data_IF_437708490016
#
_entry.id   IF_437708490016
#
_cell.length_a   1.000
_cell.length_b   1.000
_cell.length_c   1.000
_cell.angle_alpha   90.00
_cell.angle_beta   90.00
_cell.angle_gamma   90.00
#
_symmetry.space_group_name_H-M   'P 1'
#
loop_
_entity.id
_entity.type
_entity.pdbx_description
1 polymer ?
#
# COMPACT_ATOMS: atom_id res chain seq x y z
N UNK A 1 -8.29 42.94 15.67
CA UNK A 1 -7.03 41.58 15.25
C UNK A 1 -7.49 40.52 16.00
N UNK A 2 -7.34 39.16 16.27
CA UNK A 2 -7.62 37.73 16.58
C UNK A 2 -5.74 38.17 17.40
N UNK A 3 -5.58 37.64 18.42
CA UNK A 3 -5.02 37.71 19.75
C UNK A 3 -4.47 36.01 19.15
N UNK A 4 -3.26 36.50 19.52
CA UNK A 4 -2.23 34.93 19.43
C UNK A 4 -2.62 34.08 20.48
N UNK A 5 -3.12 32.45 20.19
CA UNK A 5 -3.25 31.87 21.20
C UNK A 5 -1.83 31.46 22.11
N UNK A 6 -2.26 30.95 22.93
CA UNK A 6 -0.97 30.24 24.21
C UNK A 6 0.13 29.65 23.73
N UNK A 7 0.33 28.60 22.52
CA UNK A 7 1.33 28.42 22.28
C UNK A 7 1.88 29.04 20.91
N UNK A 8 1.53 30.02 20.32
CA UNK A 8 1.95 31.00 19.72
C UNK A 8 2.67 32.01 20.26
N UNK A 9 2.35 32.25 21.49
CA UNK A 9 3.01 33.40 22.47
C UNK A 9 4.06 32.50 23.22
N UNK A 10 4.29 30.87 23.46
CA UNK A 10 5.45 30.12 23.88
C UNK A 10 6.10 30.13 23.19
N UNK A 11 5.75 30.16 21.54
CA UNK A 11 7.04 30.07 20.55
C UNK A 11 8.02 31.48 20.65
N UNK A 12 6.98 32.34 20.61
CA UNK A 12 7.86 33.52 20.77
C UNK A 12 9.06 34.12 21.67
N UNK A 13 8.47 33.54 22.50
CA UNK A 13 9.72 33.31 23.97
C UNK A 13 10.82 32.11 24.14
N UNK A 14 10.24 31.44 23.15
CA UNK A 14 11.85 30.39 23.05
C UNK A 14 12.91 30.82 22.50
N UNK A 15 13.95 31.35 23.18
CA UNK A 15 14.97 31.33 22.99
C UNK A 15 16.10 29.95 22.34
N UNK A 16 16.22 29.99 21.30
CA UNK A 16 17.16 29.18 20.75
C UNK A 16 18.60 29.03 21.21
N UNK A 17 18.82 28.05 21.80
CA UNK A 17 20.31 28.23 22.70
C UNK A 17 21.45 28.55 21.24
N UNK A 18 21.99 29.29 21.38
CA UNK A 18 23.08 30.00 20.32
C UNK A 18 24.70 29.45 20.91
N UNK A 19 24.56 28.73 22.04
CA UNK A 19 25.78 28.08 22.28
C UNK A 19 25.90 26.79 22.27
N UNK A 20 26.08 26.45 20.79
CA UNK A 20 27.06 25.51 20.09
C UNK A 20 27.46 25.95 18.54
N UNK A 21 27.86 27.34 18.32
CA UNK A 21 28.75 27.35 17.23
C UNK A 21 30.27 27.63 17.85
N UNK A 22 31.09 26.88 18.12
CA UNK A 22 32.62 26.85 17.96
C UNK A 22 32.73 25.37 17.89
N UNK A 23 32.73 24.72 17.15
CA UNK A 23 33.75 23.62 16.88
C UNK A 23 33.70 22.97 15.17
N UNK A 24 34.50 23.97 13.95
CA UNK A 24 34.86 24.00 13.13
C UNK A 24 35.81 22.84 12.64
N UNK A 25 35.38 21.63 13.59
CA UNK A 25 36.13 20.62 12.82
C UNK A 25 35.27 19.55 11.83
N UNK A 26 35.31 19.15 11.06
CA UNK A 26 34.47 17.67 10.19
C UNK A 26 34.23 17.14 10.98
N UNK A 27 32.87 17.05 11.39
CA UNK A 27 31.87 15.84 11.93
C UNK A 27 30.88 15.06 10.95
N UNK A 28 31.63 14.40 10.25
CA UNK A 28 30.38 14.18 8.94
C UNK A 28 29.11 13.69 9.54
N UNK A 29 28.14 13.95 9.69
CA UNK A 29 26.65 13.15 9.96
C UNK A 29 27.03 11.97 8.96
N UNK A 30 26.76 10.97 9.95
CA UNK A 30 26.93 8.98 9.21
C UNK A 30 25.69 9.28 8.71
N UNK A 31 25.15 9.17 7.80
CA UNK A 31 23.83 8.44 7.61
C UNK A 31 23.70 6.99 8.17
N UNK A 32 22.37 6.94 8.16
CA UNK A 32 22.08 5.28 9.12
C UNK A 32 22.18 4.53 7.60
N UNK A 33 22.87 3.44 7.84
CA UNK A 33 23.08 2.54 6.71
C UNK A 33 21.75 1.90 6.11
N UNK A 34 21.58 2.76 4.93
CA UNK A 34 20.30 2.41 4.56
C UNK A 34 20.63 1.49 3.29
N UNK A 35 20.35 0.09 3.63
CA UNK A 35 20.58 -1.01 2.40
C UNK A 35 20.67 -0.44 1.02
N UNK A 36 21.23 -1.21 -0.06
CA UNK A 36 21.75 -1.14 -0.98
C UNK A 36 20.20 -1.00 -2.28
N UNK A 37 19.09 -0.82 -1.56
CA UNK A 37 17.75 -0.57 -2.10
C UNK A 37 17.20 0.73 -1.51
N UNK A 38 16.82 2.02 -2.93
CA UNK A 38 16.04 3.26 -2.83
C UNK A 38 17.22 4.33 -3.32
N UNK A 39 17.29 4.54 -4.70
CA UNK A 39 17.18 5.50 -4.69
C UNK A 39 16.68 6.04 -5.51
N UNK A 40 14.90 6.67 -4.75
CA UNK A 40 14.24 8.11 -5.04
C UNK A 40 14.67 9.07 -4.08
N UNK A 41 15.65 10.18 -4.56
CA UNK A 41 16.21 11.03 -4.02
C UNK A 41 14.99 12.51 -4.48
N UNK A 42 14.00 12.33 -4.03
CA UNK A 42 13.11 13.47 -3.78
C UNK A 42 13.46 14.03 -2.80
N UNK A 43 13.32 15.93 -2.79
CA UNK A 43 13.81 16.54 -2.12
C UNK A 43 12.60 16.33 -0.80
N UNK A 44 11.09 16.07 -1.32
CA UNK A 44 9.94 16.22 -0.23
C UNK A 44 10.01 14.91 0.21
N UNK A 45 10.08 13.76 -0.17
CA UNK A 45 9.31 12.35 -0.14
C UNK A 45 10.77 11.55 0.59
N UNK A 46 10.89 12.17 1.88
CA UNK A 46 12.72 11.13 2.83
C UNK A 46 11.86 9.58 2.72
N UNK A 47 13.31 8.78 2.06
CA UNK A 47 12.74 7.35 2.51
C UNK A 47 12.45 7.14 3.65
N UNK A 48 11.69 6.64 4.49
CA UNK A 48 11.69 5.55 6.13
C UNK A 48 11.28 6.52 6.74
N UNK A 49 11.20 7.89 6.15
CA UNK A 49 10.59 8.76 7.25
C UNK A 49 8.84 8.75 7.48
N UNK A 50 8.33 8.46 6.24
CA UNK A 50 7.18 8.08 6.45
C UNK A 50 6.49 6.61 6.39
N UNK A 51 6.98 5.66 6.42
CA UNK A 51 7.13 4.42 6.60
C UNK A 51 8.33 3.52 6.72
N UNK A 52 8.44 2.84 7.84
CA UNK A 52 9.53 2.36 8.55
C UNK A 52 10.00 0.88 7.42
N UNK A 53 9.21 0.81 6.76
CA UNK A 53 8.53 -0.93 5.88
C UNK A 53 9.54 -0.57 4.60
N UNK A 54 9.89 0.52 4.12
CA UNK A 54 10.09 1.24 2.91
C UNK A 54 8.90 0.80 1.64
N UNK A 55 7.47 1.10 2.25
CA UNK A 55 6.53 1.49 1.41
C UNK A 55 5.82 2.31 1.69
N UNK A 56 5.90 3.52 1.53
CA UNK A 56 4.92 4.53 1.23
C UNK A 56 3.26 4.58 0.79
N UNK A 57 2.36 4.91 1.11
CA UNK A 57 1.05 4.87 0.59
C UNK A 57 0.86 6.19 -0.29
N UNK A 58 2.27 7.22 0.13
CA UNK A 58 1.71 8.27 -1.04
C UNK A 58 2.63 7.80 -2.38
N UNK A 59 3.67 7.17 -2.05
CA UNK A 59 4.69 6.97 -3.29
C UNK A 59 3.86 5.95 -4.34
N UNK A 60 3.16 4.65 -3.49
CA UNK A 60 2.42 4.02 -4.52
C UNK A 60 1.16 4.23 -5.04
N UNK A 61 0.43 5.37 -4.38
CA UNK A 61 -0.77 6.44 -4.88
C UNK A 61 -0.17 7.13 -6.43
N UNK A 62 1.08 8.08 -6.01
CA UNK A 62 1.59 8.29 -7.06
C UNK A 62 2.05 7.28 -8.41
N UNK A 63 2.51 6.52 -8.15
CA UNK A 63 2.76 5.04 -9.14
C UNK A 63 1.78 4.76 -9.71
N UNK A 64 0.74 4.64 -9.11
CA UNK A 64 -0.55 4.06 -10.04
C UNK A 64 -1.12 5.47 -10.80
N UNK A 65 -1.48 6.72 -10.45
CA UNK A 65 -1.65 7.43 -11.37
C UNK A 65 -0.83 8.35 -12.38
N UNK A 66 0.61 8.19 -12.00
CA UNK A 66 1.62 8.71 -12.90
C UNK A 66 1.73 7.05 -13.98
N UNK A 67 1.44 6.24 -13.85
CA UNK A 67 1.11 4.60 -15.10
C UNK A 67 1.13 5.04 -16.41
N UNK A 68 1.44 4.71 -17.48
CA UNK A 68 1.36 4.94 -18.60
C UNK A 68 0.81 3.38 -19.28
N UNK A 69 0.14 4.42 -20.04
CA UNK A 69 -1.09 3.74 -20.76
C UNK A 69 -2.26 2.87 -19.78
N UNK A 70 -2.78 3.46 -18.88
CA UNK A 70 -3.97 3.08 -17.65
C UNK A 70 -5.07 2.46 -18.93
N UNK A 71 -5.23 1.35 -18.72
CA UNK A 71 -6.45 0.37 -18.80
C UNK A 71 -7.92 0.15 -18.36
N UNK A 72 -7.70 0.74 -17.11
CA UNK A 72 -8.62 1.17 -16.28
C UNK A 72 -9.01 2.42 -16.09
N UNK A 73 -10.29 2.92 -15.83
CA UNK A 73 -10.33 4.59 -15.16
C UNK A 73 -10.57 4.05 -13.91
N UNK A 74 -9.91 4.49 -12.58
CA UNK A 74 -10.36 4.40 -11.33
C UNK A 74 -10.81 6.00 -10.91
N UNK A 75 -10.90 6.94 -11.79
CA UNK A 75 -11.36 8.45 -11.09
C UNK A 75 -10.60 8.68 -10.23
N UNK A 76 -10.57 9.53 -9.55
CA UNK A 76 -10.18 10.41 -8.06
C UNK A 76 -9.87 9.37 -6.80
N UNK A 77 -8.67 8.92 -7.01
CA UNK A 77 -7.92 8.09 -5.10
C UNK A 77 -7.55 8.51 -4.51
N UNK A 78 -7.49 8.11 -3.29
CA UNK A 78 -6.44 8.45 -2.26
C UNK A 78 -6.45 7.78 -0.97
N UNK A 79 -5.85 8.02 0.17
CA UNK A 79 -5.31 7.58 1.16
C UNK A 79 -6.66 7.00 1.61
N UNK A 80 -8.08 6.95 1.11
CA UNK A 80 -9.47 6.87 2.39
C UNK A 80 -9.65 5.28 1.71
N UNK A 81 -9.46 5.05 0.14
CA UNK A 81 -9.48 3.81 -0.24
C UNK A 81 -8.55 2.56 0.34
N UNK A 82 -9.40 1.41 0.52
CA UNK A 82 -9.24 0.48 0.98
C UNK A 82 -7.79 0.15 -0.14
N UNK A 83 -6.25 -0.62 -0.15
CA UNK A 83 -5.87 -0.97 -0.69
C UNK A 83 -4.83 -1.33 -0.27
N UNK A 84 -3.82 -2.42 -0.92
CA UNK A 84 -2.80 -3.46 -0.58
C UNK A 84 -1.80 -3.48 -1.58
N UNK A 85 -0.61 -3.76 -1.35
CA UNK A 85 0.84 -4.08 -2.00
C UNK A 85 0.59 -5.31 -1.85
N UNK A 86 0.89 -6.29 -3.51
CA UNK A 86 1.60 -7.15 -3.28
C UNK A 86 2.94 -7.17 -3.98
N UNK A 87 4.02 -8.23 -3.84
CA UNK A 87 5.20 -8.48 -4.32
C UNK A 87 4.99 -9.25 -5.75
N UNK A 88 5.18 -9.32 -6.93
CA UNK A 88 4.69 -10.40 -7.87
C UNK A 88 6.33 -11.24 -8.40
N UNK A 89 6.92 -10.63 -7.92
CA UNK A 89 8.38 -11.35 -7.70
C UNK A 89 9.06 -12.56 -6.83
N UNK A 90 7.88 -12.17 -5.31
CA UNK A 90 7.87 -13.16 -4.54
C UNK A 90 7.08 -14.21 -4.75
N UNK A 91 7.57 -15.70 -4.32
CA UNK A 91 6.77 -16.77 -4.41
C UNK A 91 5.25 -16.59 -3.83
N UNK A 92 4.15 -16.76 -4.83
CA UNK A 92 3.04 -16.93 -4.45
C UNK A 92 2.50 -15.56 -4.45
N UNK A 93 2.77 -13.98 -4.49
CA UNK A 93 2.93 -12.89 -4.60
C UNK A 93 2.09 -12.66 -3.36
N UNK A 94 2.48 -12.44 -1.94
CA UNK A 94 2.34 -11.96 -0.87
C UNK A 94 2.05 -10.40 -0.62
N UNK A 95 1.13 -10.34 0.21
CA UNK A 95 1.22 -8.83 0.46
C UNK A 95 2.19 -8.45 1.26
N UNK A 96 2.65 -7.27 0.70
CA UNK A 96 3.89 -6.66 1.52
C UNK A 96 3.74 -5.04 2.24
N UNK A 97 2.25 -4.64 2.13
CA UNK A 97 1.75 -3.44 2.47
C UNK A 97 0.30 -3.35 2.93
N UNK A 98 -0.31 -3.01 3.55
CA UNK A 98 -1.98 -3.25 3.59
C UNK A 98 -2.29 -1.36 4.38
N UNK A 99 -3.30 -0.76 4.01
CA UNK A 99 -3.47 0.73 4.69
C UNK A 99 -4.90 0.08 5.38
N UNK A 100 -4.83 0.47 6.68
CA UNK A 100 -5.96 1.21 7.73
C UNK A 100 -7.02 0.69 6.82
N UNK A 101 -7.65 1.37 6.03
CA UNK A 101 -9.23 1.26 5.20
C UNK A 101 -9.46 -0.44 4.61
N UNK A 102 -8.06 -0.82 4.34
CA UNK A 102 -8.42 -2.35 4.27
C UNK A 102 -8.62 -3.52 5.37
N UNK A 103 -7.82 -3.00 6.57
CA UNK A 103 -8.19 -3.63 7.52
C UNK A 103 -9.47 -3.22 8.11
N UNK A 104 -10.32 -1.85 8.15
CA UNK A 104 -11.37 -1.40 8.96
C UNK A 104 -12.75 -2.71 7.84
N UNK A 105 -12.51 -2.37 6.30
CA UNK A 105 -12.93 -3.25 5.11
C UNK A 105 -13.11 -4.69 5.64
N UNK A 106 -12.00 -5.67 5.80
CA UNK A 106 -11.59 -7.00 5.97
C UNK A 106 -12.09 -7.24 7.14
N UNK A 107 -11.60 -6.30 8.18
CA UNK A 107 -11.35 -7.15 9.70
C UNK A 107 -10.37 -8.03 9.55
N UNK A 108 -9.40 -7.73 9.03
CA UNK A 108 -8.26 -8.87 8.97
C UNK A 108 -7.18 -7.24 9.51
N UNK A 109 -6.06 -7.71 10.47
CA UNK A 109 -5.24 -7.03 11.15
C UNK A 109 -4.17 -7.10 10.06
N UNK A 110 -3.42 -6.16 9.63
CA UNK A 110 -2.15 -5.62 8.90
C UNK A 110 -1.18 -6.93 9.34
N UNK A 111 -0.90 -7.64 10.76
CA UNK A 111 0.09 -8.73 10.99
C UNK A 111 -0.46 -9.83 10.29
N UNK A 112 -2.16 -10.13 10.10
CA UNK A 112 -2.60 -11.33 9.82
C UNK A 112 -2.49 -11.18 8.24
N UNK A 113 -2.21 -10.66 7.49
CA UNK A 113 -2.41 -10.22 6.18
C UNK A 113 -0.87 -10.02 5.22
N UNK A 114 -0.05 -9.70 5.75
CA UNK A 114 1.33 -9.25 5.28
C UNK A 114 2.10 -10.87 5.26
N UNK A 115 2.95 -11.23 4.37
CA UNK A 115 3.00 -12.49 4.01
C UNK A 115 2.21 -13.42 3.10
N UNK A 116 1.20 -13.04 3.18
CA UNK A 116 -0.32 -14.08 2.55
C UNK A 116 -0.34 -13.66 1.25
N UNK A 117 -0.66 -14.51 0.69
CA UNK A 117 -1.54 -14.49 -0.82
C UNK A 117 -3.23 -14.00 -0.64
N UNK A 118 -3.82 -13.05 -0.68
CA UNK A 118 -4.75 -12.54 -0.54
C UNK A 118 -6.14 -13.54 -1.20
N UNK A 119 -6.11 -14.06 -1.71
CA UNK A 119 -6.44 -15.38 -1.59
C UNK A 119 -7.44 -16.08 -0.32
N UNK A 120 -7.11 -15.76 0.97
CA UNK A 120 -7.47 -15.91 2.08
C UNK A 120 -8.86 -15.52 2.20
N UNK A 121 -9.13 -14.34 1.33
CA UNK A 121 -10.68 -14.12 1.40
C UNK A 121 -11.42 -14.53 0.32
N UNK A 122 -11.45 -15.30 -0.06
CA UNK A 122 -12.16 -16.40 -1.26
C UNK A 122 -12.65 -17.38 -0.10
N UNK A 123 -13.10 -17.45 0.97
CA UNK A 123 -13.57 -18.25 2.15
C UNK A 123 -13.80 -18.31 3.02
N UNK A 124 -14.81 -18.31 3.57
CA UNK A 124 -15.17 -17.89 5.20
C UNK A 124 -13.67 -18.71 6.18
N UNK A 125 -13.22 -18.25 7.11
CA UNK A 125 -12.36 -18.59 7.53
C UNK A 125 -10.79 -18.50 7.38
N UNK A 126 -10.36 -17.77 6.13
CA UNK A 126 -9.25 -17.48 5.95
C UNK A 126 -8.52 -18.33 5.02
N UNK A 127 -8.83 -19.56 5.07
CA UNK A 127 -8.31 -20.73 4.74
C UNK A 127 -8.47 -21.45 3.08
N UNK A 128 -7.29 -20.98 2.16
CA UNK A 128 -7.54 -21.32 1.11
C UNK A 128 -6.04 -21.36 0.64
N UNK A 129 -5.74 -23.13 -0.80
CA UNK A 129 -4.79 -23.38 -1.22
C UNK A 129 -5.06 -22.91 -2.37
N UNK A 130 -3.35 -22.76 -2.70
CA UNK A 130 -3.30 -22.34 -4.42
C UNK A 130 -3.47 -23.10 -5.46
N UNK A 131 -4.28 -23.94 -5.20
CA UNK A 131 -5.19 -24.92 -6.66
C UNK A 131 -6.13 -25.34 -6.09
N UNK A 132 -6.69 -25.54 -4.84
CA UNK A 132 -7.63 -25.55 -4.64
C UNK A 132 -9.63 -25.14 -5.37
N UNK A 133 -10.42 -25.82 -5.40
CA UNK A 133 -11.73 -25.26 -6.09
C UNK A 133 -12.54 -24.37 -5.21
N UNK A 134 -12.89 -23.56 -5.35
CA UNK A 134 -13.14 -22.11 -4.51
C UNK A 134 -15.00 -22.70 -4.53
N UNK A 135 -15.43 -22.91 -3.14
CA UNK A 135 -17.35 -22.99 -3.06
C UNK A 135 -17.67 -21.82 -3.63
N UNK A 136 -17.33 -20.63 -3.02
CA UNK A 136 -18.24 -19.52 -2.97
C UNK A 136 -17.95 -18.28 -4.49
N UNK A 137 -16.53 -18.84 -4.86
CA UNK A 137 -16.19 -17.66 -5.35
C UNK A 137 -16.51 -18.42 -7.11
N UNK A 138 -16.62 -17.83 -8.53
CA UNK A 138 -16.58 -17.92 -9.30
C UNK A 138 -15.32 -18.70 -9.91
N UNK A 139 -15.11 -19.54 -10.80
CA UNK A 139 -14.02 -19.93 -10.80
C UNK A 139 -13.71 -19.47 -12.15
N UNK A 140 -13.92 -18.73 -13.49
CA UNK A 140 -13.54 -17.87 -14.64
C UNK A 140 -12.96 -15.97 -13.87
N UNK A 141 -13.83 -15.78 -12.94
CA UNK A 141 -13.24 -14.91 -12.16
C UNK A 141 -11.83 -14.82 -11.69
N UNK A 142 -11.56 -16.32 -10.98
CA UNK A 142 -10.49 -16.98 -10.90
C UNK A 142 -9.43 -16.53 -11.38
N UNK A 143 -9.36 -17.16 -12.57
CA UNK A 143 -9.03 -17.58 -13.88
C UNK A 143 -8.06 -16.20 -14.17
N UNK A 144 -9.39 -15.33 -14.38
CA UNK A 144 -8.89 -13.82 -15.19
C UNK A 144 -8.47 -13.36 -14.23
N UNK A 145 -8.29 -13.15 -13.00
CA UNK A 145 -7.69 -12.93 -11.56
C UNK A 145 -5.80 -13.22 -11.85
N UNK A 146 -5.68 -14.40 -12.05
CA UNK A 146 -4.80 -14.94 -11.85
C UNK A 146 -3.93 -14.61 -13.51
N UNK A 147 -4.61 -14.90 -14.42
CA UNK A 147 -4.05 -14.28 -16.00
C UNK A 147 -3.12 -12.84 -15.92
N UNK A 148 -4.27 -11.56 -15.30
CA UNK A 148 -4.36 -10.65 -15.04
C UNK A 148 -2.79 -10.44 -14.33
N UNK A 149 -2.24 -11.15 -13.26
CA UNK A 149 -1.09 -11.52 -12.68
C UNK A 149 0.10 -11.63 -13.28
N UNK A 150 -0.34 -13.02 -14.26
CA UNK A 150 0.87 -13.56 -14.57
C UNK A 150 1.14 -12.40 -15.80
N UNK A 151 0.55 -12.00 -16.27
CA UNK A 151 1.01 -10.90 -17.81
C UNK A 151 0.91 -9.56 -17.50
N UNK A 152 0.97 -9.30 -15.71
CA UNK A 152 1.08 -7.82 -15.71
C UNK A 152 0.09 -7.07 -16.25
N UNK A 153 -1.05 -7.61 -16.05
CA UNK A 153 -2.40 -6.87 -16.81
C UNK A 153 -3.31 -6.16 -15.32
N UNK A 154 -3.93 -4.63 -16.11
CA UNK A 154 -4.83 -4.00 -15.15
C UNK A 154 -6.00 -5.07 -15.15
N UNK A 155 -6.80 -4.98 -14.11
CA UNK A 155 -8.13 -6.02 -14.11
C UNK A 155 -9.07 -5.07 -12.58
N UNK A 156 -10.31 -5.32 -13.05
CA UNK A 156 -11.32 -4.53 -12.76
C UNK A 156 -12.54 -5.86 -12.69
N UNK A 157 -12.93 -6.42 -11.51
CA UNK A 157 -14.25 -7.05 -10.95
C UNK A 157 -14.49 -7.55 -10.05
N UNK A 158 -15.86 -7.78 -10.11
CA UNK A 158 -16.52 -8.29 -9.16
C UNK A 158 -15.96 -9.63 -8.68
N UNK A 159 -16.20 -9.45 -7.34
CA UNK A 159 -15.36 -11.05 -6.50
C UNK A 159 -15.91 -11.21 -5.08
N UNK A 160 -17.16 -12.52 -4.79
CA UNK A 160 -17.26 -12.80 -3.82
C UNK A 160 -16.21 -12.73 -2.83
N UNK A 161 -15.78 -12.40 -1.82
CA UNK A 161 -15.43 -12.39 -0.30
C UNK A 161 -15.79 -12.40 0.83
N UNK A 162 -14.60 -13.04 1.47
CA UNK A 162 -15.53 -13.30 3.26
C UNK A 162 -14.78 -11.86 4.00
N UNK A 163 -15.09 -11.27 5.04
CA UNK A 163 -14.74 -10.79 6.25
C UNK A 163 -13.96 -11.57 6.97
N UNK A 164 -12.84 -11.40 8.01
CA UNK A 164 -12.71 -12.12 9.00
C UNK A 164 -13.59 -12.74 9.94
N UNK A 165 -14.68 -12.06 10.05
CA UNK A 165 -16.11 -12.78 11.15
C UNK A 165 -16.85 -13.85 10.39
N UNK A 166 -16.51 -14.12 8.81
CA UNK A 166 -17.34 -14.59 7.89
C UNK A 166 -18.05 -14.14 7.28
N UNK A 167 -18.64 -12.85 7.50
CA UNK A 167 -19.68 -12.54 6.65
C UNK A 167 -19.33 -11.75 5.03
N UNK A 168 -19.86 -12.38 4.29
CA UNK A 168 -19.56 -12.43 2.82
C UNK A 168 -20.29 -10.64 2.59
N UNK A 169 -19.10 -10.34 1.59
CA UNK A 169 -19.54 -9.08 0.74
C UNK A 169 -19.22 -9.60 -0.77
N UNK A 170 -19.70 -8.42 -1.45
CA UNK A 170 -19.39 -8.58 -2.87
C UNK A 170 -18.18 -7.14 -3.10
N UNK A 171 -16.44 -8.02 -3.36
CA UNK A 171 -15.18 -6.97 -3.57
C UNK A 171 -15.33 -6.29 -5.16
N UNK A 172 -15.71 -5.17 -5.24
CA UNK A 172 -14.87 -4.32 -6.22
C UNK A 172 -13.55 -4.21 -5.78
N UNK A 173 -12.83 -4.96 -7.02
CA UNK A 173 -11.07 -5.15 -7.34
C UNK A 173 -10.53 -4.83 -7.91
N UNK A 174 -9.99 -3.61 -8.01
CA UNK A 174 -9.43 -3.24 -8.97
C UNK A 174 -7.82 -3.90 -9.01
N UNK A 175 -7.19 -4.36 -9.87
CA UNK A 175 -5.56 -5.00 -9.77
C UNK A 175 -4.82 -3.83 -10.52
N UNK A 176 -3.72 -2.98 -10.34
CA UNK A 176 -2.79 -2.50 -11.20
C UNK A 176 -1.55 -2.42 -10.61
N UNK A 177 -0.52 -3.04 -11.57
CA UNK A 177 0.45 -3.72 -11.49
C UNK A 177 1.30 -2.13 -11.84
N UNK A 178 2.26 -2.66 -10.74
CA UNK A 178 3.11 -0.96 -10.77
C UNK A 178 4.70 -1.57 -11.24
N UNK A 179 5.38 -0.64 -11.73
CA UNK A 179 6.97 -0.40 -11.77
C UNK A 179 7.51 0.38 -10.73
N UNK A 180 8.59 -0.31 -9.89
CA UNK A 180 9.40 0.41 -8.84
C UNK A 180 10.39 0.80 -9.36
N UNK A 181 11.44 0.49 -9.44
CA UNK A 181 12.62 0.41 -9.66
C UNK A 181 13.12 -0.22 -10.67
N UNK A 182 12.34 -0.61 -11.75
CA UNK A 182 12.52 -1.57 -12.72
C UNK A 182 11.84 -1.23 -14.16
N UNK A 183 12.14 -1.18 -15.13
CA UNK A 183 11.15 -1.41 -16.26
C UNK A 183 9.79 -2.27 -16.46
N UNK A 184 10.10 -3.82 -15.52
CA UNK A 184 9.29 -4.08 -15.86
C UNK A 184 8.28 -3.87 -14.05
N UNK A 185 6.78 -4.38 -14.00
CA UNK A 185 5.82 -4.55 -13.05
C UNK A 185 6.57 -5.05 -11.68
N UNK A 186 6.91 -4.75 -10.79
CA UNK A 186 7.32 -5.62 -9.63
C UNK A 186 6.15 -5.88 -8.69
N UNK A 187 5.70 -5.41 -8.41
CA UNK A 187 3.84 -5.14 -7.56
C UNK A 187 2.86 -4.91 -7.97
N UNK A 188 1.85 -5.38 -7.63
CA UNK A 188 0.29 -5.14 -8.12
C UNK A 188 -0.21 -4.18 -6.63
N UNK A 189 -0.13 -3.05 -7.16
CA UNK A 189 -1.61 -2.53 -6.27
C UNK A 189 -3.13 -2.79 -6.28
N UNK A 190 -3.88 -3.44 -4.83
CA UNK A 190 -4.89 -4.37 -5.28
C UNK A 190 -6.01 -2.86 -4.39
N UNK A 191 -7.05 -2.41 -5.32
CA UNK A 191 -7.76 -1.41 -4.89
C UNK A 191 -9.28 -2.42 -4.18
N UNK A 192 -9.39 -2.09 -3.25
CA UNK A 192 -11.26 -2.66 -3.02
C UNK A 192 -12.29 -2.07 -2.12
N UNK A 193 -13.68 -1.92 -2.37
CA UNK A 193 -14.00 -1.36 -1.87
C UNK A 193 -15.81 -2.29 -1.86
N UNK A 194 -16.36 -2.45 -1.31
CA UNK A 194 -17.64 -3.13 -0.60
C UNK A 194 -18.62 -2.33 -1.53
N UNK A 195 -19.53 -3.30 -2.35
CA UNK A 195 -20.41 -3.08 -3.41
C UNK A 195 -21.81 -2.55 -2.64
N UNK A 196 -22.26 -1.76 -2.24
CA UNK A 196 -23.37 -1.90 -1.06
C UNK A 196 -24.54 -1.03 -2.10
N UNK A 197 -25.46 -1.63 -2.05
CA UNK A 197 -26.75 -1.32 -3.37
C UNK A 197 -27.84 -2.17 -2.74
#
# INVERSE_FOLDING_TARGET
MPGLNYWEDSALDYHFDTENQASAESGTIQPIPVGPKDSVHDAIIYPGLYAPSGYDMMNILVRVMSRANPIIELGAIDASCALILCDLQQPDCPVVYANDPFVELTGYSQREVIGRNCRFMQAPGGTVRKSSARKHVDKDTIKKMRRAVERNEELAVEVVNFKKNGRQFINLLAMIPICWNSAEPKYSVGFQAEKTW
#
